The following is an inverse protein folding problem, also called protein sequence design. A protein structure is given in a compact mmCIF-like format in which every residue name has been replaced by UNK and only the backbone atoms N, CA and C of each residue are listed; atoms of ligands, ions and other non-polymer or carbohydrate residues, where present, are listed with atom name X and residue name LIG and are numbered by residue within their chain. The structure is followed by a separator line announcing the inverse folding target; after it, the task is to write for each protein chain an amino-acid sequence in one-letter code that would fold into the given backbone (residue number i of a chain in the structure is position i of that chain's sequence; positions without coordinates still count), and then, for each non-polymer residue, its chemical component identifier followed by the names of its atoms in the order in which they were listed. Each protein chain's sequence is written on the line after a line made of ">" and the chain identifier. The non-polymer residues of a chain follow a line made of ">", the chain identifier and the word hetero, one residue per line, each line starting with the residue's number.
data_IF_030385976765
#
_entry.id   IF_030385976765
#
_cell.length_a   1.000
_cell.length_b   1.000
_cell.length_c   1.000
_cell.angle_alpha   90.00
_cell.angle_beta   90.00
_cell.angle_gamma   90.00
#
_symmetry.space_group_name_H-M   'P 1'
#
loop_
_entity.id
_entity.type
_entity.pdbx_description
1 polymer ?
#
# COMPACT_ATOMS: atom_id res chain seq x y z
N UNK A 1 -0.51 39.88 -8.58
CA UNK A 1 -0.76 38.24 -9.22
C UNK A 1 0.34 38.03 -10.24
N UNK A 2 2.20 37.42 -10.24
CA UNK A 2 2.44 37.23 -10.99
C UNK A 2 2.31 35.35 -11.50
N UNK A 3 2.04 34.36 -10.61
CA UNK A 3 2.54 33.13 -10.79
C UNK A 3 1.25 31.95 -11.10
N UNK A 4 0.10 33.03 -10.71
CA UNK A 4 -1.30 32.11 -10.43
C UNK A 4 -2.22 32.80 -11.06
N UNK A 5 -3.10 32.12 -12.10
CA UNK A 5 -4.43 32.63 -12.32
C UNK A 5 -5.41 32.98 -11.85
N UNK A 6 -5.70 31.95 -10.77
CA UNK A 6 -6.67 32.32 -9.76
C UNK A 6 -6.48 34.19 -8.89
N UNK A 7 -5.07 34.01 -8.79
CA UNK A 7 -4.71 35.32 -8.41
C UNK A 7 -5.75 36.53 -8.86
N UNK A 8 -4.87 36.26 -9.91
CA UNK A 8 -5.30 37.52 -10.91
C UNK A 8 -6.55 37.79 -11.54
N UNK A 9 -7.98 36.77 -11.33
CA UNK A 9 -9.23 36.63 -11.35
C UNK A 9 -9.51 37.25 -10.06
N UNK A 10 -9.41 36.36 -8.92
CA UNK A 10 -9.88 37.50 -7.56
C UNK A 10 -9.63 39.04 -7.74
N UNK A 11 -7.93 39.36 -8.07
CA UNK A 11 -7.58 40.82 -7.96
C UNK A 11 -8.62 41.31 -9.17
N UNK A 12 -8.92 40.94 -10.11
CA UNK A 12 -10.11 41.76 -11.34
C UNK A 12 -11.97 41.72 -10.45
N UNK A 13 -11.89 40.86 -9.89
CA UNK A 13 -13.44 40.67 -9.12
C UNK A 13 -12.88 41.99 -8.05
N UNK A 14 -11.64 41.93 -7.25
CA UNK A 14 -11.71 42.90 -6.10
C UNK A 14 -12.04 44.51 -6.79
N UNK A 15 -11.57 45.06 -7.86
CA UNK A 15 -11.31 46.06 -8.45
C UNK A 15 -12.56 46.47 -9.09
N UNK A 16 -13.74 44.96 -9.77
CA UNK A 16 -14.97 45.92 -10.22
C UNK A 16 -16.12 45.64 -9.09
N UNK A 17 -15.78 45.02 -7.95
CA UNK A 17 -16.84 44.73 -6.84
C UNK A 17 -16.88 46.06 -6.03
N UNK A 18 -14.90 46.87 -5.67
CA UNK A 18 -14.93 47.96 -5.06
C UNK A 18 -14.57 49.48 -5.81
N UNK A 19 -14.98 48.99 -7.26
CA UNK A 19 -15.05 50.32 -8.45
C UNK A 19 -13.35 51.04 -8.46
N UNK A 20 -12.17 50.33 -7.65
CA UNK A 20 -10.77 50.84 -7.71
C UNK A 20 -9.85 50.99 -9.61
N UNK A 21 -10.76 51.65 -10.26
CA UNK A 21 -10.25 51.73 -11.66
C UNK A 21 -10.52 50.78 -12.64
N UNK A 22 -9.74 50.81 -13.78
CA UNK A 22 -10.34 49.84 -15.43
C UNK A 22 -9.02 48.63 -14.36
N UNK A 23 -9.91 47.61 -15.20
CA UNK A 23 -8.58 46.44 -14.45
C UNK A 23 -9.87 45.69 -14.14
N UNK A 24 -11.09 45.44 -13.57
CA UNK A 24 -12.14 44.67 -13.33
C UNK A 24 -12.65 43.65 -14.42
N UNK A 25 -12.74 42.52 -13.65
CA UNK A 25 -13.71 41.36 -13.86
C UNK A 25 -14.91 41.59 -14.91
N UNK A 26 -14.35 40.69 -16.14
CA UNK A 26 -15.10 41.11 -17.59
C UNK A 26 -16.96 40.29 -16.78
N UNK A 27 -18.36 40.67 -17.47
CA UNK A 27 -19.28 40.08 -17.24
C UNK A 27 -18.88 38.61 -17.82
N UNK A 28 -18.53 38.41 -18.58
CA UNK A 28 -18.28 37.08 -19.54
C UNK A 28 -17.37 36.10 -18.77
N UNK A 29 -16.40 36.77 -18.13
CA UNK A 29 -15.20 36.10 -16.77
C UNK A 29 -16.08 35.60 -15.92
N UNK A 30 -17.15 36.57 -15.37
CA UNK A 30 -17.70 36.63 -13.89
C UNK A 30 -19.09 35.23 -14.78
N UNK A 31 -19.43 35.15 -15.55
CA UNK A 31 -20.69 34.17 -15.91
C UNK A 31 -19.64 32.52 -16.31
N UNK A 32 -18.48 32.82 -16.82
CA UNK A 32 -17.84 31.45 -16.42
C UNK A 32 -16.71 31.09 -15.47
N UNK A 33 -16.75 31.42 -14.48
CA UNK A 33 -16.21 31.08 -13.70
C UNK A 33 -16.00 29.79 -13.06
N UNK A 34 -17.09 29.18 -13.10
CA UNK A 34 -16.51 27.22 -13.05
C UNK A 34 -16.08 26.85 -14.08
N UNK A 35 -16.01 27.32 -15.40
CA UNK A 35 -14.96 26.82 -16.33
C UNK A 35 -13.45 27.00 -16.49
N UNK A 36 -13.75 28.59 -15.81
CA UNK A 36 -12.30 28.95 -15.67
C UNK A 36 -11.65 28.15 -14.49
N UNK A 37 -12.30 28.13 -13.36
CA UNK A 37 -11.62 27.44 -12.08
C UNK A 37 -11.15 25.58 -12.10
N UNK A 38 -12.29 25.36 -13.27
CA UNK A 38 -11.83 23.73 -13.63
C UNK A 38 -10.57 23.83 -14.75
N UNK A 39 -10.14 24.95 -15.59
CA UNK A 39 -8.95 24.77 -16.16
C UNK A 39 -7.77 25.05 -15.38
N UNK A 40 -7.65 26.10 -14.21
CA UNK A 40 -6.97 26.62 -13.24
C UNK A 40 -6.42 24.87 -12.74
N UNK A 41 -7.12 24.44 -12.06
CA UNK A 41 -7.00 23.76 -11.42
C UNK A 41 -6.53 21.90 -12.03
N UNK A 42 -6.93 21.75 -13.48
CA UNK A 42 -6.33 21.29 -14.54
C UNK A 42 -5.15 21.42 -14.89
N UNK A 43 -4.65 22.56 -14.81
CA UNK A 43 -3.38 23.05 -15.52
C UNK A 43 -2.64 23.24 -14.19
N UNK A 44 -3.24 23.20 -12.98
CA UNK A 44 -1.92 23.38 -11.69
C UNK A 44 -1.42 21.81 -11.44
N UNK A 45 -2.94 20.97 -11.86
CA UNK A 45 -2.04 19.56 -11.61
C UNK A 45 -1.20 18.75 -12.62
N UNK A 46 -1.26 19.46 -14.55
CA UNK A 46 -0.28 19.23 -15.36
C UNK A 46 0.77 19.54 -14.81
N UNK A 47 0.69 20.72 -14.09
CA UNK A 47 2.14 21.75 -13.97
C UNK A 47 2.91 20.90 -12.49
N UNK A 48 2.11 20.37 -11.87
CA UNK A 48 2.97 19.22 -10.63
C UNK A 48 3.18 17.88 -11.52
N UNK A 49 2.68 17.49 -11.80
CA UNK A 49 3.04 16.26 -12.59
C UNK A 49 4.26 16.11 -13.17
N UNK A 50 4.50 17.21 -14.53
CA UNK A 50 5.40 17.37 -14.59
C UNK A 50 6.63 17.68 -14.45
N UNK A 51 6.57 18.58 -13.03
CA UNK A 51 7.56 19.12 -11.50
C UNK A 51 8.07 17.77 -11.03
N UNK A 52 7.39 16.68 -10.73
CA UNK A 52 7.43 15.36 -10.04
C UNK A 52 8.26 14.30 -11.24
N UNK A 53 7.93 14.50 -12.28
CA UNK A 53 8.44 13.34 -13.15
C UNK A 53 9.80 14.08 -14.06
N UNK A 54 9.88 15.32 -13.66
CA UNK A 54 11.85 15.95 -13.54
C UNK A 54 12.80 15.83 -12.79
N UNK A 55 11.97 16.13 -11.73
CA UNK A 55 13.07 15.72 -10.17
C UNK A 55 12.77 14.06 -9.89
N UNK A 56 11.82 13.13 -10.83
CA UNK A 56 12.31 11.56 -10.07
C UNK A 56 13.53 11.22 -11.91
N UNK A 57 13.27 12.12 -12.83
CA UNK A 57 14.01 11.70 -13.98
C UNK A 57 15.68 12.17 -13.43
N UNK A 58 15.79 13.51 -12.93
CA UNK A 58 16.90 14.11 -12.70
C UNK A 58 17.23 13.35 -11.45
N UNK A 59 16.74 12.63 -10.34
CA UNK A 59 17.36 11.96 -9.11
C UNK A 59 17.54 10.83 -9.78
N UNK A 60 17.15 10.23 -10.50
CA UNK A 60 17.36 8.78 -11.04
C UNK A 60 18.30 8.60 -11.77
N UNK A 61 19.14 9.70 -12.55
CA UNK A 61 20.06 10.25 -12.80
C UNK A 61 21.83 10.26 -12.40
N UNK A 62 21.12 11.15 -11.45
CA UNK A 62 22.30 11.22 -10.07
C UNK A 62 22.06 10.01 -9.55
N UNK A 63 21.35 8.90 -9.19
CA UNK A 63 21.95 7.62 -8.67
C UNK A 63 22.43 6.02 -9.36
N UNK A 64 22.25 6.54 -10.80
CA UNK A 64 22.50 5.92 -12.01
C UNK A 64 23.92 5.26 -12.00
N UNK A 65 24.85 6.21 -11.33
CA UNK A 65 26.46 6.18 -10.70
C UNK A 65 26.39 5.42 -9.83
N UNK A 66 25.74 5.32 -8.89
CA UNK A 66 26.02 4.58 -7.89
C UNK A 66 25.25 3.46 -7.53
N UNK A 67 24.42 2.58 -8.38
CA UNK A 67 23.90 0.95 -8.48
C UNK A 67 24.89 0.19 -7.63
N UNK A 68 24.45 -0.55 -6.78
CA UNK A 68 25.17 -1.23 -5.78
C UNK A 68 24.76 -0.92 -4.38
N UNK A 69 24.83 -0.04 -4.29
CA UNK A 69 25.26 1.08 -2.84
C UNK A 69 24.11 0.80 -2.43
N UNK A 70 24.17 1.07 -0.70
CA UNK A 70 23.54 0.62 0.18
C UNK A 70 22.83 1.93 0.71
N UNK A 71 21.26 1.54 0.88
CA UNK A 71 20.56 4.06 1.39
C UNK A 71 19.40 3.53 2.08
N UNK A 72 19.61 4.01 3.42
CA UNK A 72 18.54 4.09 4.06
C UNK A 72 17.13 4.74 3.31
N UNK A 73 16.29 4.34 3.90
CA UNK A 73 14.60 4.27 3.29
C UNK A 73 13.63 4.08 4.06
N UNK A 74 12.57 5.03 4.05
CA UNK A 74 10.96 4.96 4.73
C UNK A 74 10.47 3.98 3.53
N UNK A 75 9.58 2.83 4.06
CA UNK A 75 8.44 2.24 3.29
C UNK A 75 7.14 3.25 2.52
N UNK A 76 6.64 3.40 2.30
CA UNK A 76 5.51 4.65 1.74
C UNK A 76 4.42 4.11 1.11
N UNK A 77 4.65 2.91 0.59
CA UNK A 77 3.11 2.21 0.12
C UNK A 77 3.81 0.49 -0.10
N UNK A 78 2.68 -0.31 -0.27
CA UNK A 78 2.90 -1.71 0.36
C UNK A 78 1.66 -2.11 -0.95
N UNK A 79 2.06 -3.59 -1.41
CA UNK A 79 1.18 -3.33 -2.87
C UNK A 79 1.41 -5.14 -3.14
N UNK A 80 0.58 -5.55 -3.29
CA UNK A 80 0.65 -7.31 -3.80
C UNK A 80 1.95 -7.85 -4.58
N UNK A 81 2.56 -6.60 -5.51
CA UNK A 81 3.81 -7.11 -6.33
C UNK A 81 4.79 -6.46 -5.69
N UNK A 82 5.13 -6.04 -4.32
CA UNK A 82 6.08 -5.23 -3.67
C UNK A 82 5.77 -3.93 -2.76
N UNK A 83 7.22 -3.65 -2.87
CA UNK A 83 7.14 -2.10 -1.56
C UNK A 83 7.06 -0.93 -2.36
N UNK A 84 7.20 0.18 -1.88
CA UNK A 84 7.45 1.29 -2.53
C UNK A 84 8.11 1.84 -1.34
N UNK A 85 9.59 2.58 -1.67
CA UNK A 85 10.65 2.90 -0.61
C UNK A 85 11.07 4.47 -0.78
N UNK A 86 10.82 5.30 0.18
CA UNK A 86 11.63 6.74 -0.07
C UNK A 86 12.74 6.67 0.35
N UNK A 87 13.73 7.13 -0.37
CA UNK A 87 15.50 7.06 0.40
C UNK A 87 15.24 8.30 1.49
N UNK A 88 15.60 8.07 2.83
CA UNK A 88 16.21 9.07 3.59
C UNK A 88 16.71 11.23 3.20
N UNK A 89 17.91 10.84 1.97
CA UNK A 89 18.76 11.44 2.06
C UNK A 89 18.43 12.36 0.49
N UNK A 90 17.60 11.67 0.00
CA UNK A 90 17.41 11.95 -1.34
C UNK A 90 16.19 12.84 -1.47
N UNK A 91 15.26 11.65 -1.06
CA UNK A 91 13.70 11.81 -1.09
C UNK A 91 12.88 10.99 -2.39
N UNK A 92 14.49 9.95 -3.24
CA UNK A 92 14.02 9.51 -4.37
C UNK A 92 13.14 8.39 -3.89
N UNK A 93 12.35 8.31 -4.51
CA UNK A 93 10.73 6.84 -4.47
C UNK A 93 12.07 5.55 -5.57
N UNK A 94 11.36 4.23 -4.97
CA UNK A 94 11.87 3.72 -5.75
C UNK A 94 10.99 2.26 -5.28
N UNK A 95 11.10 1.09 -6.26
CA UNK A 95 10.00 0.15 -5.75
C UNK A 95 11.08 -1.14 -5.76
N UNK A 96 10.50 -1.97 -4.90
CA UNK A 96 11.34 -3.19 -4.56
C UNK A 96 10.29 -4.29 -5.03
N UNK A 97 10.33 -5.39 -5.40
CA UNK A 97 9.68 -6.56 -6.42
C UNK A 97 9.67 -7.83 -5.11
N UNK A 98 8.69 -8.14 -4.66
CA UNK A 98 8.40 -8.62 -3.71
C UNK A 98 9.27 -10.10 -4.11
N UNK A 99 9.66 -10.48 -5.25
CA UNK A 99 10.84 -11.23 -5.44
C UNK A 99 12.36 -11.28 -4.59
N UNK A 100 12.45 -9.80 -4.50
CA UNK A 100 13.71 -9.27 -4.19
C UNK A 100 13.81 -8.98 -2.48
N UNK A 101 12.35 -9.20 -1.46
CA UNK A 101 12.19 -9.22 -0.16
C UNK A 101 12.59 -10.31 0.87
N UNK A 102 12.89 -11.41 0.11
CA UNK A 102 13.20 -12.70 0.16
C UNK A 102 12.52 -13.89 -0.44
N UNK A 103 13.25 -15.14 -0.09
CA UNK A 103 12.43 -16.13 -0.57
C UNK A 103 11.02 -16.98 -0.29
N UNK A 104 10.75 -16.33 1.09
CA UNK A 104 9.67 -17.03 1.45
C UNK A 104 8.16 -15.97 0.40
N UNK A 105 7.12 -16.77 0.71
CA UNK A 105 5.49 -16.26 0.23
C UNK A 105 5.02 -15.24 1.16
N UNK A 106 4.71 -14.32 0.56
CA UNK A 106 4.33 -12.82 1.33
C UNK A 106 2.44 -12.84 0.68
N UNK A 107 1.60 -12.79 2.01
CA UNK A 107 0.43 -12.35 2.15
C UNK A 107 0.26 -10.94 2.30
N UNK A 108 -0.28 -9.94 1.61
CA UNK A 108 -0.54 -8.73 1.45
C UNK A 108 -2.15 -8.79 2.58
N UNK A 109 -1.92 -7.77 3.54
CA UNK A 109 -3.25 -7.46 4.32
C UNK A 109 -3.25 -5.50 3.86
N UNK A 110 -4.64 -5.67 3.31
CA UNK A 110 -4.61 -4.27 2.57
C UNK A 110 -5.48 -3.10 3.98
N UNK A 111 -5.56 -3.76 4.98
CA UNK A 111 -6.39 -3.26 6.24
C UNK A 111 -5.41 -3.08 6.72
N UNK A 112 -4.06 -3.21 6.80
CA UNK A 112 -2.66 -2.71 7.93
C UNK A 112 -1.81 -2.05 6.73
N UNK A 113 -2.19 -2.45 5.39
CA UNK A 113 -0.75 -1.98 4.80
C UNK A 113 0.42 -2.90 4.85
N UNK A 114 0.28 -4.25 4.95
CA UNK A 114 1.79 -4.46 5.23
C UNK A 114 1.58 -5.88 4.42
N UNK A 115 2.57 -6.53 3.91
CA UNK A 115 3.08 -7.59 3.43
C UNK A 115 3.87 -8.34 4.80
N UNK A 116 2.79 -9.73 5.00
CA UNK A 116 3.19 -10.61 5.73
C UNK A 116 3.79 -11.94 5.30
N UNK A 117 5.16 -12.56 6.27
CA UNK A 117 5.97 -13.94 5.36
C UNK A 117 4.87 -14.90 6.20
N UNK A 118 4.74 -15.59 5.00
CA UNK A 118 3.56 -16.66 5.61
C UNK A 118 4.44 -17.90 6.68
N UNK A 119 5.74 -17.95 6.33
CA UNK A 119 6.91 -18.85 7.09
C UNK A 119 7.34 -17.89 8.12
N UNK A 120 7.98 -16.81 8.01
CA UNK A 120 8.54 -16.25 9.25
C UNK A 120 7.67 -15.62 10.37
N UNK A 121 6.23 -15.11 10.17
CA UNK A 121 5.44 -14.14 10.17
C UNK A 121 6.42 -12.61 10.44
N UNK A 122 7.46 -12.41 10.28
CA UNK A 122 7.61 -10.78 9.72
C UNK A 122 7.28 -10.24 8.93
N UNK A 123 6.94 -9.01 9.13
CA UNK A 123 6.26 -8.23 8.33
C UNK A 123 6.82 -6.66 7.92
N UNK A 124 6.30 -6.49 6.73
CA UNK A 124 6.49 -4.82 6.07
C UNK A 124 5.97 -4.44 5.66
N UNK A 125 5.44 -3.32 6.86
CA UNK A 125 4.71 -2.63 6.99
C UNK A 125 4.67 -0.39 6.36
N UNK A 126 3.91 -0.16 5.98
CA UNK A 126 3.69 1.40 5.50
C UNK A 126 4.45 2.01 6.95
N UNK A 127 4.93 2.72 6.75
CA UNK A 127 6.03 3.96 8.04
C UNK A 127 7.39 3.12 8.46
N UNK A 128 7.70 2.05 7.90
CA UNK A 128 8.90 1.34 8.62
C UNK A 128 10.03 1.91 7.79
N UNK A 129 11.50 2.23 8.58
CA UNK A 129 12.38 2.12 8.22
C UNK A 129 13.37 1.37 7.56
N UNK A 130 14.00 1.02 6.76
CA UNK A 130 14.87 0.09 6.11
C UNK A 130 15.99 -0.10 5.30
N UNK A 131 16.90 -0.59 5.38
CA UNK A 131 18.28 -0.46 4.50
C UNK A 131 17.69 -1.61 3.13
N UNK A 132 18.30 -0.60 2.14
CA UNK A 132 17.86 -1.07 0.24
C UNK A 132 19.55 -0.95 -0.25
N UNK A 133 19.08 -1.93 -0.92
CA UNK A 133 20.53 -1.89 -1.99
C UNK A 133 19.86 -1.41 -3.40
N UNK A 134 20.28 0.11 -4.48
CA UNK A 134 20.15 0.30 -5.46
C UNK A 134 20.39 -0.72 -6.65
N UNK A 135 19.14 -1.41 -7.04
CA UNK A 135 19.61 -2.65 -8.00
C UNK A 135 19.94 -1.93 -9.61
N UNK A 136 18.57 -1.00 -9.87
CA UNK A 136 18.82 -0.90 -11.36
C UNK A 136 18.22 0.65 -11.30
N UNK A 137 18.62 1.33 -12.26
CA UNK A 137 18.32 2.89 -12.40
C UNK A 137 17.96 3.39 -13.78
N UNK A 138 16.92 3.84 -14.25
CA UNK A 138 16.59 4.22 -15.53
C UNK A 138 15.98 5.56 -15.38
N UNK A 139 16.68 6.49 -15.61
CA UNK A 139 17.08 7.91 -15.90
C UNK A 139 15.79 8.76 -16.85
N UNK A 140 15.48 8.00 -17.72
CA UNK A 140 14.69 8.44 -18.86
C UNK A 140 13.24 7.97 -18.22
N UNK A 141 12.97 7.26 -17.55
CA UNK A 141 11.71 6.62 -16.86
C UNK A 141 11.21 7.33 -15.56
N UNK A 142 12.51 7.90 -15.17
CA UNK A 142 12.86 8.55 -13.43
C UNK A 142 12.22 7.24 -12.61
N UNK A 143 12.81 6.40 -13.05
CA UNK A 143 12.61 5.09 -12.06
C UNK A 143 13.63 4.59 -11.43
N UNK A 144 13.58 4.04 -10.31
CA UNK A 144 14.28 3.12 -9.60
C UNK A 144 13.78 1.60 -8.56
N UNK A 145 14.86 0.82 -9.36
CA UNK A 145 14.43 -0.58 -8.24
C UNK A 145 15.51 -0.66 -7.34
N UNK A 146 15.40 -1.56 -6.32
CA UNK A 146 15.86 -1.58 -4.89
C UNK A 146 15.68 -3.07 -4.52
N UNK A 147 16.82 -4.13 -4.28
CA UNK A 147 16.48 -4.82 -3.07
C UNK A 147 16.59 -4.90 -1.68
N UNK A 148 15.75 -5.53 -0.93
CA UNK A 148 15.39 -5.53 0.52
C UNK A 148 16.83 -5.95 1.25
N UNK A 149 17.33 -5.03 2.08
CA UNK A 149 18.45 -5.79 2.83
C UNK A 149 18.14 -5.93 4.53
N UNK A 150 17.08 -5.20 4.62
CA UNK A 150 16.37 -5.12 6.28
C UNK A 150 15.58 -6.34 5.98
N UNK A 151 15.57 -7.17 7.50
CA UNK A 151 14.46 -8.39 7.67
C UNK A 151 13.34 -7.51 8.23
N UNK A 152 11.93 -8.07 7.89
CA UNK A 152 10.51 -8.02 8.16
C UNK A 152 10.86 -7.90 9.69
N UNK A 153 10.01 -7.30 10.34
CA UNK A 153 9.81 -6.85 11.97
C UNK A 153 8.36 -7.58 12.12
N UNK A 154 8.69 -8.57 13.48
CA UNK A 154 7.13 -8.50 14.24
C UNK A 154 6.35 -7.32 14.56
N UNK A 155 5.22 -7.21 13.74
CA UNK A 155 4.31 -6.44 14.02
C UNK A 155 3.09 -7.12 14.88
N UNK A 156 2.44 -6.32 16.15
CA UNK A 156 1.48 -6.63 16.89
C UNK A 156 0.40 -6.20 16.54
N UNK A 157 -0.53 -7.29 16.22
CA UNK A 157 -1.85 -7.11 15.81
C UNK A 157 -2.06 -7.68 14.44
N UNK A 158 -1.29 -7.95 13.86
CA UNK A 158 -1.16 -8.68 12.57
C UNK A 158 -1.19 -9.76 12.82
N UNK A 159 -2.85 -10.72 11.66
CA UNK A 159 -3.25 -11.86 11.74
C UNK A 159 -1.85 -12.49 10.94
N UNK A 160 -1.50 -13.60 12.01
CA UNK A 160 -0.74 -14.70 11.36
C UNK A 160 -1.44 -15.66 10.86
N UNK A 161 -0.63 -15.73 9.74
CA UNK A 161 -1.39 -16.45 8.55
C UNK A 161 -1.75 -17.46 8.71
N UNK A 162 -2.42 -18.06 8.43
CA UNK A 162 -3.57 -19.21 8.51
C UNK A 162 -3.53 -20.55 7.71
N UNK A 163 -2.58 -20.22 6.99
CA UNK A 163 -2.10 -21.46 5.84
C UNK A 163 -1.02 -22.61 6.66
N UNK A 164 -0.45 -22.30 8.24
CA UNK A 164 -0.20 -23.55 8.54
C UNK A 164 -1.07 -24.41 9.27
N UNK A 165 -2.30 -23.83 9.84
CA UNK A 165 -3.18 -24.30 10.58
C UNK A 165 -4.20 -25.81 9.82
N UNK A 166 -3.98 -25.89 8.53
CA UNK A 166 -4.97 -26.95 8.22
C UNK A 166 -4.30 -27.94 7.48
N UNK A 167 -3.22 -29.52 8.34
CA UNK A 167 -2.88 -30.01 8.32
C UNK A 167 -2.36 -31.30 9.34
N UNK A 168 -3.04 -30.67 10.57
CA UNK A 168 -2.68 -32.14 11.55
C UNK A 168 -4.15 -32.48 12.12
N UNK A 169 -4.85 -32.98 11.44
CA UNK A 169 -5.79 -34.25 12.36
C UNK A 169 -5.13 -35.06 11.73
N UNK A 170 -4.08 -36.07 12.46
CA UNK A 170 -4.05 -37.55 12.47
C UNK A 170 -3.15 -37.91 13.54
N UNK A 171 -3.99 -38.73 14.80
CA UNK A 171 -3.68 -39.39 15.64
C UNK A 171 -3.92 -40.60 16.07
N UNK A 172 -3.38 -42.05 15.96
CA UNK A 172 -4.23 -43.12 16.16
C UNK A 172 -4.30 -43.45 17.48
N UNK A 173 -5.85 -44.07 17.88
CA UNK A 173 -5.84 -44.43 19.42
C UNK A 173 -7.32 -45.23 19.33
N UNK A 174 -7.30 -46.44 19.86
CA UNK A 174 -8.58 -47.04 20.51
C UNK A 174 -8.95 -48.29 19.73
N UNK A 175 -8.45 -49.47 20.04
CA UNK A 175 -9.23 -50.62 19.86
C UNK A 175 -9.99 -50.72 21.28
N UNK A 176 -11.23 -50.64 20.95
CA UNK A 176 -12.52 -50.51 22.47
C UNK A 176 -13.52 -51.71 21.77
N UNK A 177 -13.41 -53.12 22.15
CA UNK A 177 -14.37 -54.18 21.87
C UNK A 177 -15.30 -54.62 22.33
N UNK A 178 -16.21 -54.23 21.38
CA UNK A 178 -17.80 -54.30 21.80
C UNK A 178 -18.17 -56.43 22.10
N UNK A 179 -17.70 -56.55 22.81
CA UNK A 179 -18.20 -58.03 23.69
C UNK A 179 -19.68 -58.33 23.65
N UNK A 180 -19.77 -59.13 22.80
CA UNK A 180 -21.41 -60.22 22.33
C UNK A 180 -21.43 -61.06 23.78
N UNK A 181 -22.32 -60.94 24.41
CA UNK A 181 -22.81 -61.97 25.60
C UNK A 181 -23.87 -62.22 25.80
N UNK A 182 -24.26 -63.21 26.04
CA UNK A 182 -25.94 -63.50 25.72
C UNK A 182 -26.88 -63.86 27.60
N UNK A 183 -27.79 -63.99 27.15
CA UNK A 183 -28.48 -64.89 28.36
C UNK A 183 -29.26 -63.82 29.56
N UNK A 184 -30.42 -63.68 30.01
CA UNK A 184 -31.36 -64.59 29.80
C UNK A 184 -32.64 -64.27 31.41
N UNK A 185 -34.07 -64.70 31.18
CA UNK A 185 -34.84 -64.53 31.87
C UNK A 185 -35.92 -63.87 32.54
N UNK A 186 -37.07 -64.95 31.67
CA UNK A 186 -38.30 -64.54 32.13
C UNK A 186 -39.01 -64.29 33.24
N UNK A 187 -40.18 -63.20 33.26
CA UNK A 187 -41.53 -63.40 34.24
C UNK A 187 -42.53 -62.66 33.69
N UNK A 188 -43.56 -62.68 32.45
CA UNK A 188 -45.37 -63.60 33.30
C UNK A 188 -45.63 -62.18 34.15
N UNK A 189 -46.36 -61.54 34.37
CA UNK A 189 -48.38 -61.75 32.99
C UNK A 189 -48.97 -60.20 33.90
N UNK A 190 -50.12 -59.81 33.57
CA UNK A 190 -50.87 -59.91 33.46
C UNK A 190 -52.02 -59.49 33.27
N UNK A 191 -52.95 -59.24 31.69
CA UNK A 191 -54.16 -59.29 31.48
C UNK A 191 -54.83 -58.17 31.90
N UNK A 192 -55.75 -56.61 31.02
CA UNK A 192 -57.38 -57.00 30.89
C UNK A 192 -57.42 -55.63 29.72
N UNK A 193 -57.95 -55.35 29.10
CA UNK A 193 -59.25 -54.97 28.54
C UNK A 193 -59.67 -53.81 29.05
N UNK A 194 -60.18 -53.10 28.08
CA UNK A 194 -61.23 -52.02 27.93
C UNK A 194 -61.00 -51.58 26.38
#
# INVERSE_FOLDING_TARGET
>A
PIRRYADLIVHRALVRSLGLGPGGITPEEEGNLDAIAADISLTERRAMVAERETKDRLIAGFLSERIGERFNGRINGVTKAGLFVTLNDTGADGFIPISKISDEYYVYDAATQSLIGDHSGLAYQIGMDVEVRLAEAAPVAGALRFDMLSEGKQVEGLPRSRRTGQKRRNGPGGRGGRRFGPSGGRRKTRKHRG
#
